data_IF_426760046027
#
_entry.id   IF_426760046027
#
_cell.length_a   1.000
_cell.length_b   1.000
_cell.length_c   1.000
_cell.angle_alpha   90.00
_cell.angle_beta   90.00
_cell.angle_gamma   90.00
#
_symmetry.space_group_name_H-M   'P 1'
#
loop_
_entity.id
_entity.type
_entity.pdbx_description
1 polymer ?
#
# COMPACT_ATOMS: atom_id res chain seq x y z
N UNK A 1 6.61 13.38 12.04
CA UNK A 1 5.62 14.11 11.61
C UNK A 1 4.57 13.47 10.69
N UNK A 2 3.36 13.05 10.81
CA UNK A 2 2.39 12.42 9.98
C UNK A 2 1.90 13.54 8.72
N UNK A 3 1.68 12.58 7.56
CA UNK A 3 1.24 13.71 6.51
C UNK A 3 0.12 14.93 6.79
N UNK A 4 -0.88 14.43 7.65
CA UNK A 4 -1.69 15.54 8.07
C UNK A 4 -1.10 16.65 9.02
N UNK A 5 0.16 16.94 9.61
CA UNK A 5 0.78 18.08 9.60
C UNK A 5 1.45 18.51 8.77
N UNK A 6 1.93 17.67 7.96
CA UNK A 6 2.84 18.45 6.58
C UNK A 6 1.75 19.33 5.67
N UNK A 7 0.79 18.62 5.76
CA UNK A 7 -0.54 19.32 5.14
C UNK A 7 -0.91 20.60 5.57
N UNK A 8 -0.95 20.68 7.03
CA UNK A 8 -1.66 22.07 7.78
C UNK A 8 -0.03 23.06 7.56
N UNK A 9 1.72 22.78 7.79
CA UNK A 9 2.14 23.80 7.72
C UNK A 9 2.46 24.04 6.23
N UNK A 10 2.28 23.05 5.09
CA UNK A 10 1.71 24.03 3.44
C UNK A 10 0.50 24.86 3.45
N UNK A 11 -0.60 24.39 3.97
CA UNK A 11 -2.01 25.64 3.86
C UNK A 11 -1.07 26.76 4.92
N UNK A 12 -0.66 26.70 6.15
CA UNK A 12 -0.29 27.77 6.75
C UNK A 12 1.20 28.62 6.11
N UNK A 13 1.50 28.13 5.13
CA UNK A 13 2.72 28.82 4.20
C UNK A 13 2.50 29.77 3.57
N UNK A 14 1.16 30.06 3.19
CA UNK A 14 1.30 30.65 2.19
C UNK A 14 1.97 30.61 0.60
N UNK A 15 2.41 29.49 0.20
CA UNK A 15 3.27 28.94 -0.77
C UNK A 15 1.98 28.23 -1.66
N UNK A 16 1.86 29.00 -3.05
CA UNK A 16 1.34 27.82 -3.76
C UNK A 16 1.67 26.48 -3.68
N UNK A 17 0.77 25.15 -3.04
CA UNK A 17 0.54 24.37 -3.34
C UNK A 17 -0.17 22.64 -3.96
N UNK A 18 0.45 21.82 -4.60
CA UNK A 18 -0.90 20.77 -4.57
C UNK A 18 -0.63 19.70 -3.50
N UNK A 19 -1.61 19.28 -3.04
CA UNK A 19 -1.18 17.98 -2.36
C UNK A 19 -1.61 16.58 -2.96
N UNK A 20 -0.73 15.72 -3.08
CA UNK A 20 -0.96 14.57 -3.73
C UNK A 20 -0.76 13.33 -2.65
N UNK A 21 -1.91 12.64 -2.58
CA UNK A 21 -2.16 12.01 -1.21
C UNK A 21 -2.20 10.63 -2.36
N UNK A 22 -0.91 9.80 -2.05
CA UNK A 22 -0.87 8.70 -3.09
C UNK A 22 -1.71 7.35 -1.87
N UNK A 23 -2.31 6.78 -2.32
CA UNK A 23 -2.05 4.87 -1.47
C UNK A 23 -1.66 4.73 -1.97
N UNK A 24 -1.94 3.41 -1.47
CA UNK A 24 -0.55 2.21 -1.03
C UNK A 24 0.07 1.65 -2.54
N UNK A 25 1.54 1.20 -2.22
CA UNK A 25 2.87 1.10 -3.44
C UNK A 25 2.18 -0.66 -3.50
N UNK A 26 1.93 -1.23 -4.62
CA UNK A 26 1.67 -2.13 -4.72
C UNK A 26 2.84 -3.29 -4.67
N UNK A 27 4.27 -2.46 -4.71
CA UNK A 27 5.31 -3.35 -4.45
C UNK A 27 5.68 -3.33 -2.58
N UNK A 28 4.68 -2.84 -2.22
CA UNK A 28 5.13 -2.77 0.12
C UNK A 28 4.54 -4.18 0.23
N UNK A 29 3.73 -4.97 -1.29
CA UNK A 29 3.01 -6.68 -0.72
C UNK A 29 4.24 -7.25 -1.07
N UNK A 30 5.28 -6.99 -1.83
CA UNK A 30 6.60 -7.88 -2.27
C UNK A 30 7.20 -8.64 -1.64
N UNK A 31 7.89 -8.37 -0.23
CA UNK A 31 8.17 -8.95 0.79
C UNK A 31 7.20 -9.85 1.19
N UNK A 32 5.68 -9.63 1.38
CA UNK A 32 5.20 -10.40 1.95
C UNK A 32 4.79 -11.28 1.28
N UNK A 33 4.38 -11.17 -0.13
CA UNK A 33 4.19 -12.35 -1.74
C UNK A 33 5.68 -13.24 -1.49
N UNK A 34 6.96 -12.88 -1.06
CA UNK A 34 8.02 -13.68 -1.17
C UNK A 34 8.10 -14.55 0.15
N UNK A 35 7.29 -13.76 1.56
CA UNK A 35 7.65 -15.03 2.24
C UNK A 35 6.25 -16.06 2.18
N UNK A 36 5.27 -15.54 1.55
CA UNK A 36 4.07 -16.53 1.01
C UNK A 36 4.43 -17.76 0.21
N UNK A 37 5.43 -17.31 -0.94
CA UNK A 37 6.03 -18.09 -1.45
C UNK A 37 7.13 -19.02 -0.66
N UNK A 38 7.65 -18.71 0.46
CA UNK A 38 8.63 -19.81 0.63
C UNK A 38 7.86 -20.26 1.70
N UNK A 39 6.83 -19.78 2.84
CA UNK A 39 6.46 -20.57 3.73
C UNK A 39 4.63 -21.36 3.63
N UNK A 40 4.32 -20.78 2.62
CA UNK A 40 2.61 -21.07 1.78
C UNK A 40 1.63 -20.83 2.55
N UNK A 41 2.07 -19.51 3.11
CA UNK A 41 0.85 -18.48 3.63
C UNK A 41 1.20 -17.23 3.70
N UNK A 42 -0.16 -16.57 2.98
CA UNK A 42 0.08 -14.99 3.45
C UNK A 42 -0.77 -14.80 4.77
N UNK A 43 -0.25 -14.05 5.66
CA UNK A 43 -0.46 -13.57 6.78
C UNK A 43 -1.09 -12.22 6.50
N UNK A 44 -2.66 -12.02 7.38
CA UNK A 44 -3.31 -10.90 7.36
C UNK A 44 -4.17 -10.29 8.73
N UNK A 45 -4.22 -9.06 9.22
CA UNK A 45 -4.84 -8.74 9.84
C UNK A 45 -6.15 -7.45 9.48
N UNK A 46 -6.10 -7.79 8.04
CA UNK A 46 -6.99 -6.93 7.70
C UNK A 46 -8.35 -7.70 6.98
N UNK A 47 -8.63 -8.56 7.57
CA UNK A 47 -10.32 -9.23 7.54
C UNK A 47 -10.36 -9.45 6.30
N UNK A 48 -11.46 -8.46 5.82
CA UNK A 48 -12.10 -8.49 4.35
C UNK A 48 -12.04 -7.02 3.18
N UNK A 49 -11.32 -6.54 4.40
CA UNK A 49 -10.44 -4.89 3.98
C UNK A 49 -9.98 -5.29 2.40
N UNK A 50 -10.44 -4.16 1.71
CA UNK A 50 -9.61 -4.28 0.13
C UNK A 50 -8.74 -2.94 0.38
N UNK A 51 -7.84 -3.04 -0.99
CA UNK A 51 -6.74 -2.16 -1.12
C UNK A 51 -6.53 -2.01 -2.48
N UNK A 52 -6.86 -0.82 -2.73
CA UNK A 52 -6.47 -0.16 -4.13
C UNK A 52 -5.36 0.38 -4.26
N UNK A 53 -4.28 -0.58 -4.42
CA UNK A 53 -2.64 0.15 -4.49
C UNK A 53 -2.55 -0.10 -6.23
N UNK A 54 -2.02 1.00 -6.45
CA UNK A 54 -1.13 1.13 -7.62
C UNK A 54 0.62 1.05 -7.31
N UNK A 55 0.94 0.72 -8.81
CA UNK A 55 2.61 0.82 -8.44
C UNK A 55 3.39 2.13 -8.41
N UNK A 56 4.55 2.38 -8.01
CA UNK A 56 5.16 3.88 -7.85
C UNK A 56 5.51 4.04 -9.04
N UNK A 57 5.97 3.72 -10.27
CA UNK A 57 5.87 4.10 -11.31
C UNK A 57 4.49 5.02 -11.60
N UNK A 58 3.58 4.69 -11.70
CA UNK A 58 1.71 5.25 -11.75
C UNK A 58 1.94 6.76 -10.63
N UNK A 59 2.04 6.57 -9.65
CA UNK A 59 1.99 7.66 -8.78
C UNK A 59 2.99 8.39 -8.84
N UNK A 60 4.17 8.18 -9.56
CA UNK A 60 5.32 9.35 -9.92
C UNK A 60 5.13 9.44 -11.37
N UNK A 61 4.62 9.29 -12.38
CA UNK A 61 3.86 9.64 -13.74
C UNK A 61 2.61 10.51 -13.30
N UNK A 62 1.67 9.99 -12.41
CA UNK A 62 0.67 11.34 -12.00
C UNK A 62 1.16 12.29 -11.40
N UNK A 63 2.14 12.05 -10.37
CA UNK A 63 2.98 13.49 -9.36
C UNK A 63 3.73 14.61 -10.74
N UNK A 64 3.99 13.68 -11.79
CA UNK A 64 4.72 15.01 -13.19
C UNK A 64 3.97 15.32 -13.92
N UNK A 65 3.01 14.67 -14.31
CA UNK A 65 1.87 15.16 -14.58
C UNK A 65 0.98 16.32 -14.41
N UNK A 66 1.07 16.36 -13.17
CA UNK A 66 0.13 17.09 -11.97
C UNK A 66 1.42 18.44 -11.73
N UNK A 67 2.45 18.18 -11.60
CA UNK A 67 3.07 19.35 -11.82
C UNK A 67 3.50 20.32 -12.73
N UNK A 68 3.07 19.86 -14.12
CA UNK A 68 3.13 20.20 -15.51
C UNK A 68 1.88 20.69 -15.87
N UNK A 69 0.81 20.77 -15.15
CA UNK A 69 -0.81 21.08 -15.35
C UNK A 69 -0.95 22.44 -14.97
N UNK A 70 -1.32 23.36 -15.89
CA UNK A 70 -1.52 24.94 -15.07
C UNK A 70 -2.94 24.99 -14.47
N UNK A 71 -3.94 23.67 -14.77
CA UNK A 71 -5.25 23.88 -13.87
C UNK A 71 -5.39 22.63 -12.94
N UNK A 72 -4.10 22.43 -12.93
CA UNK A 72 -3.92 21.09 -11.78
C UNK A 72 -4.76 21.51 -10.14
N UNK A 73 -5.81 20.62 -9.40
CA UNK A 73 -6.58 20.68 -8.79
C UNK A 73 -5.49 20.88 -7.38
N UNK A 74 -6.22 21.35 -6.39
CA UNK A 74 -5.27 21.23 -4.78
C UNK A 74 -4.81 20.59 -4.26
N UNK A 75 -5.82 19.36 -4.59
CA UNK A 75 -6.02 17.66 -3.87
C UNK A 75 -6.58 16.74 -4.60
N UNK A 76 -5.20 15.96 -5.13
CA UNK A 76 -5.55 14.74 -5.76
C UNK A 76 -5.52 13.62 -4.97
N UNK A 77 -6.24 12.56 -4.64
CA UNK A 77 -6.47 11.00 -4.15
C UNK A 77 -6.31 10.50 -4.98
N UNK A 78 -4.93 9.73 -5.03
CA UNK A 78 -4.13 8.69 -5.91
C UNK A 78 -4.50 7.59 -5.73
N UNK A 79 -4.84 6.32 -6.43
CA UNK A 79 -5.28 4.71 -5.42
C UNK A 79 -5.03 3.98 -7.16
N UNK A 80 -5.04 2.61 -6.93
CA UNK A 80 -5.41 2.00 -8.36
C UNK A 80 -6.50 1.99 -8.83
N UNK A 81 -7.02 1.54 -10.04
CA UNK A 81 -8.60 1.46 -10.82
C UNK A 81 -9.20 0.43 -10.20
N UNK A 82 -8.59 -0.54 -8.83
CA UNK A 82 -8.95 -1.93 -9.08
C UNK A 82 -8.75 -1.80 -7.74
N UNK A 83 -9.45 -2.24 -6.19
CA UNK A 83 -9.47 -2.73 -5.28
C UNK A 83 -9.69 -4.03 -5.17
N UNK A 84 -8.63 -4.59 -4.38
CA UNK A 84 -8.35 -6.52 -4.51
C UNK A 84 -8.03 -6.77 -3.05
N UNK A 85 -8.58 -7.75 -2.42
CA UNK A 85 -8.36 -8.27 -0.98
C UNK A 85 -7.16 -9.19 -0.80
N UNK A 86 -7.01 -9.59 0.67
CA UNK A 86 -5.71 -10.73 0.46
C UNK A 86 -5.64 -12.16 -0.53
N UNK A 87 -6.90 -12.53 -0.91
CA UNK A 87 -7.16 -13.50 -1.68
C UNK A 87 -6.67 -13.10 -3.06
N UNK A 88 -6.22 -12.50 -3.48
CA UNK A 88 -6.27 -11.92 -5.11
C UNK A 88 -4.33 -12.14 -5.36
N UNK A 89 -3.50 -11.34 -4.57
CA UNK A 89 -2.52 -11.98 -4.47
C UNK A 89 -1.61 -13.58 -4.42
N UNK A 90 -2.19 -13.69 -3.30
CA UNK A 90 -2.38 -15.24 -3.01
C UNK A 90 -2.96 -16.11 -4.64
N UNK A 91 -3.83 -16.00 -5.16
CA UNK A 91 -4.52 -16.49 -6.45
C UNK A 91 -3.06 -16.42 -7.41
N UNK A 92 -2.75 -15.08 -7.60
CA UNK A 92 -2.30 -14.56 -8.84
C UNK A 92 -0.86 -15.14 -8.47
N UNK A 93 0.35 -15.60 -7.19
CA UNK A 93 1.02 -16.03 -6.89
C UNK A 93 1.19 -17.36 -7.18
N UNK A 94 -0.33 -18.18 -6.52
CA UNK A 94 -0.14 -19.52 -7.27
C UNK A 94 -0.47 -19.46 -8.79
N UNK A 95 -1.29 -18.90 -9.40
CA UNK A 95 -1.28 -19.02 -11.10
C UNK A 95 0.27 -18.61 -11.44
N UNK A 96 1.19 -17.75 -10.72
CA UNK A 96 2.35 -17.51 -11.67
C UNK A 96 3.46 -18.43 -11.04
N UNK A 97 3.73 -19.24 -10.08
CA UNK A 97 4.54 -19.94 -9.25
C UNK A 97 3.87 -21.52 -9.53
N UNK A 98 3.15 -21.77 -9.38
CA UNK A 98 2.31 -23.13 -8.78
C UNK A 98 2.70 -23.12 -7.54
N UNK A 99 2.71 -22.70 -6.68
CA UNK A 99 2.61 -22.96 -4.82
C UNK A 99 1.39 -22.87 -4.80
N UNK A 100 1.48 -23.56 -3.61
CA UNK A 100 0.01 -23.59 -2.84
C UNK A 100 0.41 -22.51 -1.72
N UNK A 101 -0.55 -21.39 -1.82
CA UNK A 101 -0.52 -20.30 -0.59
C UNK A 101 -2.03 -20.50 0.20
N UNK A 102 -2.21 -20.36 1.28
CA UNK A 102 -3.12 -20.05 2.17
C UNK A 102 -3.63 -18.15 2.40
N UNK A 103 -4.35 -18.31 2.64
CA UNK A 103 -5.05 -16.59 3.72
C UNK A 103 -5.15 -17.31 4.51
N UNK A 104 -4.09 -16.58 5.54
CA UNK A 104 -4.22 -16.45 7.20
C UNK A 104 -4.73 -15.42 7.68
N UNK A 105 -6.01 -15.43 7.81
CA UNK A 105 -6.39 -14.10 8.57
C UNK A 105 -6.57 -14.42 10.43
N UNK A 106 -5.57 -13.26 10.65
CA UNK A 106 -6.02 -13.26 12.15
C UNK A 106 -5.92 -11.72 13.05
N UNK A 107 -6.51 -11.68 14.04
CA UNK A 107 -6.41 -10.53 14.79
C UNK A 107 -5.25 -9.45 14.80
N UNK A 108 -5.11 -8.22 14.89
CA UNK A 108 -3.92 -7.06 14.88
C UNK A 108 -2.65 -7.40 15.83
N UNK A 109 -3.36 -8.10 17.02
CA UNK A 109 -2.60 -8.46 17.94
C UNK A 109 -1.62 -9.67 17.41
N UNK A 110 -1.85 -10.82 16.87
CA UNK A 110 -1.53 -11.58 16.55
C UNK A 110 -0.39 -11.60 15.37
N UNK A 111 -1.43 -10.50 14.71
CA UNK A 111 -0.43 -10.00 13.54
C UNK A 111 0.89 -9.46 13.71
N UNK A 112 0.62 -8.06 14.84
CA UNK A 112 2.01 -7.67 15.17
C UNK A 112 3.01 -8.96 15.69
N UNK A 113 2.64 -9.86 16.66
CA UNK A 113 3.18 -10.66 17.50
C UNK A 113 3.90 -11.46 16.51
N UNK A 114 3.26 -12.00 15.12
CA UNK A 114 4.24 -12.91 14.18
C UNK A 114 5.31 -11.84 13.83
N UNK A 115 4.72 -10.37 13.99
CA UNK A 115 6.40 -9.93 13.00
C UNK A 115 6.95 -9.58 14.30
N UNK A 116 6.90 -9.41 14.95
CA UNK A 116 8.00 -9.39 16.06
C UNK A 116 8.89 -10.66 16.24
N UNK A 117 8.05 -11.85 16.33
CA UNK A 117 8.92 -13.18 16.12
C UNK A 117 9.68 -13.39 14.45
N UNK A 118 9.45 -12.50 13.71
CA UNK A 118 9.93 -12.19 12.75
C UNK A 118 11.13 -11.50 12.59
N UNK A 119 11.58 -10.30 13.76
CA UNK A 119 12.48 -10.08 13.87
C UNK A 119 12.24 -8.05 13.40
N UNK A 120 11.23 -7.80 12.84
CA UNK A 120 10.65 -6.33 13.02
C UNK A 120 10.52 -5.91 14.13
N UNK A 121 11.14 -4.31 14.05
CA UNK A 121 10.97 -3.53 15.05
C UNK A 121 9.47 -3.09 15.72
N UNK A 122 8.88 -3.02 16.56
CA UNK A 122 7.93 -2.26 17.10
C UNK A 122 7.11 -1.02 16.77
N UNK A 123 8.47 -0.29 15.97
CA UNK A 123 7.15 1.10 15.66
C UNK A 123 7.77 2.22 16.56
#
# INVERSE_FOLDING_TARGET
PDHVETERLLAASGLPHVIVRNGWYSENYLGELENARQHGAVITSAGDGTVASAARADYAAAAAAILVDPDAKPVYELSGDTAWTFDDPAKALAAATGADVEVRRVSADEHRDVLREAGLPEG
#
